data_IF_379043957771
#
_entry.id   IF_379043957771
#
_cell.length_a   1.000
_cell.length_b   1.000
_cell.length_c   1.000
_cell.angle_alpha   90.00
_cell.angle_beta   90.00
_cell.angle_gamma   90.00
#
_symmetry.space_group_name_H-M   'P 1'
#
loop_
_entity.id
_entity.type
_entity.pdbx_description
1 polymer ?
#
# COMPACT_ATOMS: atom_id res chain seq x y z
N UNK A 1 7.10 -11.56 14.13
CA UNK A 1 6.61 -11.63 12.76
C UNK A 1 5.40 -11.84 12.74
N UNK A 2 3.86 -11.75 12.40
CA UNK A 2 2.58 -11.71 12.12
C UNK A 2 2.30 -12.41 11.64
N UNK A 3 1.55 -13.95 11.46
CA UNK A 3 0.97 -14.24 10.71
C UNK A 3 -0.97 -13.98 10.59
N UNK A 4 -1.62 -13.78 9.66
CA UNK A 4 -3.18 -14.32 9.12
C UNK A 4 -3.37 -15.28 9.96
N UNK A 5 -4.84 -15.64 10.99
CA UNK A 5 -4.93 -16.92 11.24
C UNK A 5 -5.65 -17.70 10.06
N UNK A 6 -5.31 -18.72 10.10
CA UNK A 6 -5.60 -20.18 9.27
C UNK A 6 -7.22 -19.95 8.62
N UNK A 7 -8.31 -19.85 9.68
CA UNK A 7 -9.55 -19.77 9.99
C UNK A 7 -9.85 -18.67 9.31
N UNK A 8 -9.30 -17.46 8.88
CA UNK A 8 -9.85 -16.41 7.92
C UNK A 8 -9.95 -16.88 6.91
N UNK A 9 -11.31 -16.37 6.20
CA UNK A 9 -12.05 -17.27 4.88
C UNK A 9 -12.84 -15.53 4.70
N UNK A 10 -12.91 -14.67 4.05
CA UNK A 10 -13.10 -13.42 3.77
C UNK A 10 -14.77 -13.82 2.50
N UNK A 11 -15.63 -13.03 3.39
CA UNK A 11 -16.64 -13.34 2.13
C UNK A 11 -16.79 -12.61 1.32
N UNK A 12 -17.53 -12.82 0.06
CA UNK A 12 -17.87 -11.72 -0.57
C UNK A 12 -17.97 -10.12 -0.99
N UNK A 13 -18.91 -10.26 0.55
CA UNK A 13 -19.87 -8.47 0.66
C UNK A 13 -18.37 -8.84 1.88
N UNK A 14 -17.57 -8.85 2.73
CA UNK A 14 -16.83 -8.92 3.71
C UNK A 14 -15.95 -7.22 3.45
N UNK A 15 -16.14 -6.35 2.42
CA UNK A 15 -15.89 -5.04 2.53
C UNK A 15 -17.20 -4.29 2.07
N UNK A 16 -18.19 -4.49 2.22
CA UNK A 16 -19.20 -3.73 1.84
C UNK A 16 -19.28 -2.46 2.15
N UNK A 17 -19.53 -1.45 1.25
CA UNK A 17 -19.38 0.21 1.95
C UNK A 17 -18.48 0.68 2.37
N UNK A 18 -17.26 -0.21 2.57
CA UNK A 18 -15.84 0.07 2.81
C UNK A 18 -15.38 1.26 1.43
N UNK A 19 -14.38 2.15 1.60
CA UNK A 19 -13.61 3.31 1.03
C UNK A 19 -12.45 3.15 1.28
N UNK A 20 -11.82 2.47 0.13
CA UNK A 20 -10.39 2.31 0.41
C UNK A 20 -9.38 3.25 -0.47
N UNK A 21 -8.52 3.84 -0.21
CA UNK A 21 -7.90 4.46 -1.02
C UNK A 21 -6.17 3.62 -1.32
N UNK A 22 -6.12 3.09 -2.37
CA UNK A 22 -4.82 2.61 -2.69
C UNK A 22 -3.28 3.24 -3.65
N UNK A 23 -2.25 3.69 -3.31
CA UNK A 23 -1.35 4.09 -4.27
C UNK A 23 -0.76 3.57 -4.96
N UNK A 24 0.13 3.96 -5.95
CA UNK A 24 0.40 2.37 -7.01
C UNK A 24 -0.66 1.82 -7.47
N UNK A 25 -1.52 1.89 -7.44
CA UNK A 25 -2.72 1.20 -7.96
C UNK A 25 -2.51 0.27 -9.00
N UNK A 26 -1.72 0.61 -10.11
CA UNK A 26 -1.36 -0.20 -11.26
C UNK A 26 -0.46 -0.70 -11.42
N UNK A 27 0.39 -0.88 -10.13
CA UNK A 27 1.79 -1.37 -9.96
C UNK A 27 1.18 -2.69 -9.61
N UNK A 28 1.86 -3.86 -8.72
CA UNK A 28 1.38 -5.40 -9.02
C UNK A 28 1.01 -5.75 -7.69
N UNK A 29 1.36 -5.00 -6.58
CA UNK A 29 0.45 -5.00 -5.34
C UNK A 29 -0.81 -4.16 -5.67
N UNK A 30 -0.80 -2.78 -5.99
CA UNK A 30 -1.81 -2.08 -6.43
C UNK A 30 -2.91 -2.05 -6.75
N UNK A 31 -2.51 -2.80 -8.25
CA UNK A 31 -3.33 -3.96 -9.23
C UNK A 31 -4.42 -5.29 -8.38
N UNK A 32 -3.26 -6.21 -7.84
CA UNK A 32 -3.73 -7.24 -7.40
C UNK A 32 -4.47 -6.74 -6.00
N UNK A 33 -4.27 -5.52 -5.35
CA UNK A 33 -5.02 -5.33 -3.98
C UNK A 33 -6.45 -4.77 -3.76
N UNK A 34 -6.41 -3.79 -4.96
CA UNK A 34 -7.83 -3.17 -5.38
C UNK A 34 -8.64 -4.42 -6.22
N UNK A 35 -8.30 -5.00 -6.95
CA UNK A 35 -9.02 -5.86 -7.47
C UNK A 35 -9.92 -6.69 -6.64
N UNK A 36 -9.35 -7.10 -5.73
CA UNK A 36 -9.09 -8.60 -4.41
C UNK A 36 -10.41 -7.44 -3.20
N UNK A 37 -10.06 -6.08 -3.08
CA UNK A 37 -11.28 -5.23 -2.43
C UNK A 37 -11.89 -4.91 -2.85
N UNK A 38 -12.29 -4.69 -4.01
CA UNK A 38 -13.17 -4.27 -5.14
C UNK A 38 -14.21 -5.56 -5.57
N UNK A 39 -13.42 -6.91 -5.38
CA UNK A 39 -14.29 -8.20 -5.26
C UNK A 39 -15.18 -8.74 -4.02
N UNK A 40 -14.32 -7.70 -3.07
CA UNK A 40 -15.25 -7.62 -1.75
C UNK A 40 -16.09 -6.82 -1.56
N UNK A 41 -16.32 -6.42 -2.41
CA UNK A 41 -17.42 -5.42 -2.19
C UNK A 41 -17.08 -3.88 -1.79
N UNK A 42 -15.70 -3.24 -1.99
CA UNK A 42 -15.15 -2.16 -1.30
C UNK A 42 -14.99 -1.57 -2.79
N UNK A 43 -15.55 0.06 -2.43
CA UNK A 43 -15.18 1.35 -3.27
C UNK A 43 -13.44 1.55 -3.04
N UNK A 44 -13.08 1.61 -4.53
CA UNK A 44 -11.31 1.79 -3.94
C UNK A 44 -11.08 3.08 -4.90
N UNK A 45 -10.81 3.73 -4.23
CA UNK A 45 -9.98 5.36 -5.13
C UNK A 45 -8.19 4.73 -5.32
N UNK A 46 -8.54 4.65 -6.55
CA UNK A 46 -7.12 4.01 -7.48
C UNK A 46 -6.15 5.06 -7.40
N UNK A 47 -4.96 5.97 -6.77
CA UNK A 47 -3.94 6.48 -6.66
C UNK A 47 -3.00 6.28 -7.68
N UNK A 48 -2.37 6.48 -8.71
CA UNK A 48 -1.67 6.30 -9.95
C UNK A 48 -1.21 7.43 -10.82
N UNK A 49 0.08 7.14 -11.42
CA UNK A 49 0.41 8.86 -11.87
C UNK A 49 0.69 8.76 -13.33
N UNK A 50 0.22 7.28 -13.96
CA UNK A 50 -0.50 7.30 -15.26
C UNK A 50 -2.06 7.32 -15.68
N UNK A 51 -2.55 7.78 -15.88
CA UNK A 51 -3.94 8.42 -16.70
C UNK A 51 -4.34 6.74 -17.45
N UNK A 52 -3.72 6.95 -18.56
CA UNK A 52 -4.43 5.96 -19.39
C UNK A 52 -4.49 4.28 -18.74
N UNK A 53 -3.05 4.27 -17.48
CA UNK A 53 -3.19 2.44 -17.21
C UNK A 53 -3.94 2.58 -15.91
N UNK A 54 -4.52 3.38 -15.49
CA UNK A 54 -5.57 3.63 -14.13
C UNK A 54 -6.88 3.57 -14.82
N UNK A 55 -7.59 4.50 -15.93
CA UNK A 55 -8.70 4.03 -16.81
C UNK A 55 -8.90 2.95 -17.17
N UNK A 56 -7.68 2.12 -17.72
CA UNK A 56 -8.14 0.83 -17.88
C UNK A 56 -7.92 -0.18 -17.02
N UNK A 57 -7.50 -0.02 -15.91
CA UNK A 57 -7.93 -0.69 -15.01
C UNK A 57 -9.08 -0.49 -13.75
N UNK A 58 -9.68 0.66 -14.09
CA UNK A 58 -11.02 1.26 -13.53
C UNK A 58 -12.01 0.32 -14.27
N UNK A 59 -12.09 0.49 -15.94
CA UNK A 59 -12.64 -0.30 -17.03
C UNK A 59 -12.64 -2.16 -16.72
N UNK A 60 -11.41 -2.22 -16.15
CA UNK A 60 -11.47 -3.68 -15.90
C UNK A 60 -12.22 -4.39 -14.55
N UNK A 61 -11.86 -3.45 -13.35
CA UNK A 61 -13.02 -3.40 -12.37
C UNK A 61 -14.77 -3.47 -12.51
N UNK A 62 -14.91 -2.29 -13.33
CA UNK A 62 -16.36 -2.04 -13.75
C UNK A 62 -16.99 -3.72 -14.31
N UNK A 63 -15.76 -3.83 -15.33
CA UNK A 63 -16.46 -5.05 -16.29
C UNK A 63 -16.87 -6.50 -15.42
N UNK A 64 -15.98 -6.74 -14.43
CA UNK A 64 -16.82 -7.67 -13.21
C UNK A 64 -18.20 -7.67 -12.73
N UNK A 65 -18.18 -6.00 -13.01
CA UNK A 65 -19.67 -6.06 -12.22
C UNK A 65 -19.33 -5.43 -10.43
N UNK A 66 -18.21 -5.59 -10.22
CA UNK A 66 -18.04 -4.65 -8.84
C UNK A 66 -18.29 -3.10 -8.39
N UNK A 67 -18.03 -2.84 -7.61
CA UNK A 67 -18.36 -1.35 -6.81
C UNK A 67 -17.40 -0.78 -8.13
N UNK A 68 -18.15 0.61 -8.30
CA UNK A 68 -17.00 1.50 -9.35
C UNK A 68 -16.04 2.26 -8.27
N UNK A 69 -15.36 1.83 -9.07
CA UNK A 69 -14.05 2.48 -8.49
C UNK A 69 -13.76 4.30 -9.01
N UNK A 70 -13.26 4.59 -8.15
CA UNK A 70 -12.49 6.00 -8.66
C UNK A 70 -11.57 6.46 -8.98
N UNK A 71 -11.02 7.61 -9.57
CA UNK A 71 -9.76 7.46 -10.05
C UNK A 71 -9.08 8.87 -9.46
N UNK A 72 -7.95 8.66 -9.14
CA UNK A 72 -7.31 10.47 -9.08
C UNK A 72 -5.93 9.85 -9.20
N UNK A 73 -5.30 10.78 -10.04
CA UNK A 73 -3.94 11.06 -10.62
C UNK A 73 -2.94 11.44 -10.05
N UNK A 74 -2.35 11.26 -9.62
CA UNK A 74 -1.18 12.08 -8.88
C UNK A 74 0.27 11.46 -8.96
N UNK A 75 0.87 12.05 -8.78
CA UNK A 75 2.57 11.66 -9.36
C UNK A 75 3.48 12.07 -8.26
N UNK A 76 3.44 11.22 -7.29
CA UNK A 76 4.18 10.96 -5.56
C UNK A 76 5.04 12.12 -5.77
N UNK A 77 6.09 12.07 -6.83
CA UNK A 77 7.42 12.37 -6.70
C UNK A 77 7.74 13.72 -6.44
N UNK A 78 6.04 14.73 -7.50
CA UNK A 78 6.77 16.24 -7.45
C UNK A 78 5.04 16.37 -6.53
N UNK A 79 4.42 15.60 -5.96
CA UNK A 79 3.64 16.09 -4.91
C UNK A 79 3.71 16.84 -3.69
N UNK A 80 2.82 17.56 -3.56
CA UNK A 80 3.01 18.88 -2.44
C UNK A 80 2.45 18.34 -1.45
N UNK A 81 2.25 19.37 -0.17
CA UNK A 81 1.56 19.19 0.80
C UNK A 81 0.19 19.44 0.60
N UNK A 82 0.02 20.77 -0.43
CA UNK A 82 -1.50 20.86 -1.15
C UNK A 82 -2.12 20.11 -2.17
N UNK A 83 -1.39 19.19 -3.04
CA UNK A 83 -2.19 18.57 -3.57
C UNK A 83 -2.22 17.20 -2.92
N UNK A 84 -1.72 16.82 -1.13
CA UNK A 84 -2.59 16.37 -0.83
C UNK A 84 -3.33 16.79 0.30
N UNK A 85 -3.90 17.50 0.51
CA UNK A 85 -5.14 18.16 1.48
C UNK A 85 -5.50 18.22 0.66
N UNK A 86 -5.65 18.94 -1.13
CA UNK A 86 -6.82 18.65 -2.15
C UNK A 86 -7.25 17.19 -2.36
N UNK A 87 -6.30 16.66 -2.59
CA UNK A 87 -7.05 14.94 -2.27
C UNK A 87 -7.58 14.50 -1.36
N UNK A 88 -7.78 14.98 -0.13
CA UNK A 88 -8.50 15.06 1.47
C UNK A 88 -10.13 15.72 1.14
N UNK A 89 -9.85 16.79 0.53
CA UNK A 89 -10.90 17.43 0.68
C UNK A 89 -12.11 16.78 -0.14
N UNK A 90 -11.09 16.26 -1.71
CA UNK A 90 -12.42 15.47 -2.65
C UNK A 90 -12.85 14.70 -1.93
N UNK A 91 -12.02 13.22 -1.64
CA UNK A 91 -12.46 12.38 -0.52
C UNK A 91 -13.43 12.72 0.29
N UNK A 92 -13.46 13.99 1.15
CA UNK A 92 -14.41 14.56 2.06
C UNK A 92 -15.68 14.54 1.41
N UNK A 93 -15.80 15.52 -0.07
CA UNK A 93 -16.68 15.90 -0.55
C UNK A 93 -17.29 14.75 -0.87
N UNK A 94 -16.95 13.87 -1.44
CA UNK A 94 -17.43 12.66 -2.50
C UNK A 94 -17.66 11.08 -1.03
N UNK A 95 -17.39 10.69 -0.36
CA UNK A 95 -17.56 9.80 0.80
C UNK A 95 -17.71 10.04 1.90
N UNK A 96 -17.16 11.55 2.15
CA UNK A 96 -17.41 11.30 3.52
C UNK A 96 -16.58 11.20 4.93
N UNK A 97 -15.76 9.98 4.22
CA UNK A 97 -14.93 9.04 4.95
C UNK A 97 -13.81 8.56 4.40
N UNK A 98 -12.77 7.78 4.79
CA UNK A 98 -12.09 6.58 4.69
C UNK A 98 -12.03 5.70 5.61
N UNK A 99 -12.01 4.17 5.27
CA UNK A 99 -12.34 3.07 5.66
C UNK A 99 -10.60 2.42 5.62
N UNK A 100 -10.04 3.04 4.73
CA UNK A 100 -8.81 1.81 4.28
C UNK A 100 -7.70 3.05 3.45
N UNK A 101 -6.62 2.82 3.81
CA UNK A 101 -5.58 3.45 2.97
C UNK A 101 -3.91 2.44 3.45
N UNK A 102 -3.47 2.11 1.56
CA UNK A 102 -2.82 0.97 1.44
C UNK A 102 -1.68 1.34 0.70
N UNK A 103 -0.98 1.92 1.10
CA UNK A 103 0.60 2.09 0.38
C UNK A 103 1.75 1.33 -0.30
N UNK A 104 1.19 1.08 -1.25
CA UNK A 104 1.32 0.41 -2.22
C UNK A 104 2.91 0.66 -3.17
N UNK A 105 2.28 1.77 -3.69
CA UNK A 105 3.69 2.85 -4.46
C UNK A 105 5.08 2.98 -3.57
N UNK A 106 5.43 2.36 -4.69
CA UNK A 106 7.17 2.26 -4.14
C UNK A 106 8.38 1.93 -5.19
N UNK A 107 9.46 2.75 -5.47
CA UNK A 107 10.56 2.28 -6.11
C UNK A 107 11.68 1.96 -5.42
N UNK A 108 12.43 1.69 -6.49
CA UNK A 108 13.97 0.39 -6.14
C UNK A 108 14.85 1.49 -5.91
N UNK A 109 15.25 2.70 -6.95
CA UNK A 109 16.17 3.26 -7.19
C UNK A 109 17.03 2.36 -7.88
N UNK A 110 18.44 2.76 -7.57
CA UNK A 110 19.88 1.99 -7.98
C UNK A 110 20.42 0.68 -6.78
N UNK A 111 20.31 0.07 -6.56
CA UNK A 111 20.88 -0.92 -5.80
C UNK A 111 22.65 -0.57 -6.41
N UNK A 112 23.37 -0.01 -5.18
CA UNK A 112 24.52 0.46 -5.52
C UNK A 112 25.76 0.71 -4.32
N UNK A 113 26.68 0.10 -4.39
CA UNK A 113 27.41 0.26 -2.98
C UNK A 113 27.45 2.37 -2.53
N UNK A 114 27.69 2.28 -1.36
CA UNK A 114 26.94 3.40 -0.77
C UNK A 114 27.86 5.08 -1.17
N UNK A 115 29.06 4.39 -1.54
CA UNK A 115 29.86 5.62 -1.68
C UNK A 115 29.80 5.88 -3.11
N UNK A 116 29.03 5.60 -4.40
CA UNK A 116 28.25 5.81 -5.44
C UNK A 116 27.03 6.19 -5.69
N UNK A 117 26.39 6.22 -4.47
CA UNK A 117 25.58 6.51 -4.45
C UNK A 117 24.79 7.93 -5.16
N UNK A 118 24.05 7.89 -6.05
CA UNK A 118 23.40 8.77 -7.02
C UNK A 118 22.45 10.11 -6.00
N UNK A 119 22.71 10.85 -5.50
CA UNK A 119 21.80 11.81 -4.15
C UNK A 119 20.45 12.31 -5.14
N UNK A 120 20.67 12.08 -6.43
CA UNK A 120 19.01 12.71 -7.03
C UNK A 120 18.12 11.21 -6.93
N UNK A 121 18.96 9.98 -7.08
CA UNK A 121 18.21 8.80 -7.44
C UNK A 121 17.63 8.85 -5.24
N UNK A 122 18.88 9.29 -4.67
CA UNK A 122 18.34 8.80 -3.19
C UNK A 122 17.05 9.66 -2.75
N UNK A 123 17.16 11.01 -3.51
CA UNK A 123 15.97 12.03 -2.94
C UNK A 123 14.45 11.34 -3.38
N UNK A 124 14.56 10.96 -4.55
CA UNK A 124 13.68 10.62 -5.28
C UNK A 124 12.62 9.48 -4.71
N UNK A 125 13.47 8.07 -4.52
CA UNK A 125 13.00 6.82 -3.56
C UNK A 125 12.93 7.48 -1.89
N UNK A 126 13.03 8.60 -1.39
CA UNK A 126 12.76 9.13 -0.17
C UNK A 126 11.32 9.60 0.01
N UNK A 127 11.19 10.77 -1.77
CA UNK A 127 10.09 10.90 -1.85
C UNK A 127 8.95 10.15 -2.43
N UNK A 128 9.01 9.31 -2.69
CA UNK A 128 8.21 8.59 -3.11
C UNK A 128 8.01 7.14 -1.83
N UNK A 129 8.86 6.66 -1.48
CA UNK A 129 8.76 5.64 -0.85
C UNK A 129 8.24 6.01 0.93
N UNK A 130 9.24 7.31 1.12
CA UNK A 130 8.68 7.65 2.43
C UNK A 130 8.40 8.89 2.47
N UNK A 131 8.02 10.02 2.13
CA UNK A 131 7.82 11.16 2.59
C UNK A 131 6.22 11.34 1.69
N UNK A 132 5.56 10.46 0.58
CA UNK A 132 4.80 10.62 0.16
C UNK A 132 3.74 9.90 1.03
N UNK A 133 4.29 8.59 1.65
CA UNK A 133 2.96 7.90 2.53
C UNK A 133 2.98 8.56 3.52
N UNK A 134 3.70 9.84 4.31
CA UNK A 134 3.93 10.26 5.59
C UNK A 134 2.67 11.65 5.44
N UNK A 135 3.03 12.29 4.16
CA UNK A 135 2.30 13.58 3.75
C UNK A 135 0.68 13.22 3.29
N UNK A 136 0.46 11.95 2.59
CA UNK A 136 -1.07 11.31 2.31
C UNK A 136 -1.47 11.05 3.45
N UNK A 137 -0.77 9.79 4.79
CA UNK A 137 -1.61 9.39 5.75
C UNK A 137 -1.94 10.64 6.62
N UNK A 138 -0.93 11.39 6.93
CA UNK A 138 -1.25 12.72 7.76
C UNK A 138 -2.65 13.95 7.47
N UNK A 139 -2.77 13.68 5.76
CA UNK A 139 -3.28 14.25 5.42
C UNK A 139 -4.82 13.78 5.10
N UNK A 140 -5.06 12.28 5.04
CA UNK A 140 -6.25 11.54 5.51
C UNK A 140 -6.74 11.15 6.70
N UNK A 141 -6.02 11.31 7.76
CA UNK A 141 -5.91 11.18 9.27
C UNK A 141 -7.59 11.58 9.83
N UNK A 142 -8.03 12.87 9.33
CA UNK A 142 -9.33 13.69 9.96
C UNK A 142 -10.63 12.44 8.92
N UNK A 143 -10.06 12.10 7.86
CA UNK A 143 -11.36 11.33 6.99
C UNK A 143 -11.56 9.60 7.77
N UNK A 144 -9.84 9.11 8.46
CA UNK A 144 -9.98 7.85 8.52
C UNK A 144 -10.59 7.82 9.88
N UNK A 145 -10.58 8.87 11.13
CA UNK A 145 -11.53 9.11 12.32
C UNK A 145 -12.29 9.30 12.23
N UNK A 146 -13.84 9.15 10.88
CA UNK A 146 -15.02 9.51 10.60
C UNK A 146 -15.05 8.07 10.46
N UNK A 147 -14.57 6.96 10.21
CA UNK A 147 -14.31 5.59 10.28
C UNK A 147 -14.93 5.14 11.13
N UNK A 148 -16.12 3.59 11.42
CA UNK A 148 -15.97 2.58 12.83
C UNK A 148 -15.11 2.40 12.76
N UNK A 149 -14.02 1.82 11.95
CA UNK A 149 -12.56 1.54 12.21
C UNK A 149 -12.01 1.33 10.77
N UNK A 150 -10.72 2.53 11.25
CA UNK A 150 -9.99 2.15 9.82
C UNK A 150 -8.60 1.49 9.64
N UNK A 151 -7.92 1.35 8.39
CA UNK A 151 -7.21 0.41 8.70
C UNK A 151 -5.88 1.20 7.69
N UNK A 152 -4.29 1.43 8.02
CA UNK A 152 -3.69 2.46 7.23
C UNK A 152 -2.80 0.62 7.29
N UNK A 153 -1.69 0.37 5.93
CA UNK A 153 -1.20 -0.38 5.91
C UNK A 153 -0.01 -0.28 4.63
N UNK A 154 0.68 -0.18 5.09
CA UNK A 154 2.29 -0.03 4.26
C UNK A 154 2.72 -1.64 4.05
N UNK A 155 3.05 -1.52 2.85
CA UNK A 155 4.53 -2.08 2.26
C UNK A 155 5.33 -2.00 2.69
N UNK A 156 6.25 -2.72 2.93
CA UNK A 156 7.72 -2.82 3.90
C UNK A 156 8.78 -3.69 3.62
N UNK A 157 9.71 -3.76 3.67
CA UNK A 157 10.71 -4.38 3.20
C UNK A 157 11.93 -4.92 4.39
N UNK A 158 13.02 -5.95 4.57
CA UNK A 158 13.35 -6.15 5.96
C UNK A 158 15.29 -5.69 5.08
N UNK A 159 15.50 -5.62 3.88
CA UNK A 159 16.68 -4.92 3.56
C UNK A 159 17.60 -4.34 3.87
N UNK A 160 18.80 -4.76 4.98
CA UNK A 160 19.30 -3.85 5.45
C UNK A 160 21.10 -4.53 5.27
N UNK A 161 21.06 -4.86 4.36
CA UNK A 161 22.36 -5.43 3.62
C UNK A 161 22.70 -4.65 2.76
N UNK A 162 24.28 -4.82 2.16
CA UNK A 162 24.90 -3.96 1.32
C UNK A 162 24.61 -3.35 -0.13
N UNK A 163 24.55 -2.41 -0.42
CA UNK A 163 23.65 -2.19 -2.10
C UNK A 163 22.47 -2.07 -2.07
N UNK A 164 21.38 -2.14 -0.54
CA UNK A 164 20.25 -1.59 -0.95
C UNK A 164 19.72 -0.27 -0.95
N UNK A 165 20.74 0.32 -0.53
CA UNK A 165 21.46 2.26 -0.36
C UNK A 165 19.96 2.57 -0.46
N UNK A 166 19.10 3.99 -0.73
CA UNK A 166 18.34 4.55 -0.65
C UNK A 166 16.76 3.91 -0.38
N UNK A 167 16.54 2.35 -0.93
CA UNK A 167 15.25 1.89 -0.99
C UNK A 167 15.45 0.94 0.31
N UNK A 168 16.41 0.37 0.98
CA UNK A 168 16.66 -0.21 2.72
C UNK A 168 16.09 0.29 3.19
N UNK A 169 17.11 1.77 3.16
CA UNK A 169 16.95 3.27 4.05
C UNK A 169 15.44 3.20 4.50
N UNK A 170 14.68 3.87 2.99
CA UNK A 170 13.47 3.93 3.22
C UNK A 170 12.28 3.27 3.79
N UNK A 171 12.31 1.78 3.10
CA UNK A 171 11.68 0.55 4.10
C UNK A 171 11.75 0.40 5.49
N UNK A 172 12.67 0.53 5.86
CA UNK A 172 12.82 0.24 7.49
C UNK A 172 12.53 1.89 8.38
N UNK A 173 12.49 2.83 7.48
CA UNK A 173 11.70 4.24 7.97
C UNK A 173 10.43 4.40 8.04
N UNK A 174 9.89 3.49 6.98
CA UNK A 174 8.28 3.00 7.17
C UNK A 174 7.84 2.13 7.46
N UNK A 175 8.84 1.29 8.21
CA UNK A 175 8.57 0.30 8.98
C UNK A 175 7.98 0.76 10.48
N UNK A 176 9.06 1.80 11.01
CA UNK A 176 9.37 2.60 11.92
C UNK A 176 7.95 3.73 11.70
N UNK A 177 7.89 4.23 11.02
CA UNK A 177 6.67 5.45 11.01
C UNK A 177 5.40 4.77 11.32
N UNK A 178 5.46 3.66 10.41
CA UNK A 178 3.77 2.89 10.91
C UNK A 178 3.73 2.31 12.25
N UNK A 179 5.24 1.76 13.01
CA UNK A 179 5.21 1.54 14.70
C UNK A 179 4.56 3.19 15.08
N UNK A 180 5.07 3.89 14.79
CA UNK A 180 5.13 5.70 15.59
C UNK A 180 3.24 5.57 15.27
N UNK A 181 2.59 5.77 14.56
CA UNK A 181 1.79 6.37 14.04
C UNK A 181 0.43 4.84 14.96
N UNK A 182 1.04 3.37 14.99
CA UNK A 182 0.07 2.95 15.95
C UNK A 182 0.18 2.98 16.92
N UNK A 183 1.39 3.29 17.89
CA UNK A 183 1.26 3.35 19.15
C UNK A 183 0.48 4.84 19.43
N UNK A 184 0.46 5.92 18.70
CA UNK A 184 -0.44 7.63 18.79
C UNK A 184 -1.60 6.88 18.45
N UNK A 185 -2.25 5.96 17.98
CA UNK A 185 -3.50 5.61 17.43
C UNK A 185 -4.25 4.35 18.00
N UNK A 186 -3.35 4.09 19.55
CA UNK A 186 -3.72 2.96 20.41
C UNK A 186 -5.33 3.33 20.87
N UNK A 187 -5.71 2.11 20.98
CA UNK A 187 -7.41 2.33 21.51
C UNK A 187 -8.64 3.26 20.93
N UNK A 188 -7.85 3.85 19.62
CA UNK A 188 -9.02 4.36 18.59
C UNK A 188 -9.38 3.69 17.64
N UNK A 189 -10.14 4.47 16.49
CA UNK A 189 -10.62 3.57 15.52
C UNK A 189 -9.65 2.96 14.57
N UNK A 190 -8.36 3.51 14.74
CA UNK A 190 -7.66 3.40 13.54
C UNK A 190 -6.19 2.38 13.49
N UNK A 191 -6.59 1.94 12.73
CA UNK A 191 -5.53 0.50 13.15
C UNK A 191 -4.35 0.74 12.15
N UNK A 192 -3.22 0.72 12.62
CA UNK A 192 -1.64 0.74 11.25
C UNK A 192 -1.10 -0.55 11.28
N UNK A 193 -0.75 -0.89 10.46
CA UNK A 193 0.13 -2.18 10.07
C UNK A 193 0.88 -2.23 9.07
N UNK A 194 2.01 -2.87 8.79
CA UNK A 194 2.89 -3.98 7.64
C UNK A 194 2.76 -4.53 7.23
N UNK A 195 3.34 -5.22 5.80
CA UNK A 195 3.30 -6.03 5.24
C UNK A 195 4.61 -5.98 5.34
N UNK A 196 5.33 -6.98 5.01
CA UNK A 196 6.51 -7.37 4.77
C UNK A 196 5.81 -8.85 3.67
N UNK A 197 5.97 -8.61 2.34
CA UNK A 197 5.56 -9.81 1.44
C UNK A 197 6.68 -10.85 0.98
N UNK A 198 7.96 -10.70 1.42
CA UNK A 198 8.75 -11.16 0.98
C UNK A 198 9.14 -11.04 -0.29
N UNK A 199 10.30 -12.39 -1.06
CA UNK A 199 10.70 -12.45 -2.37
C UNK A 199 9.22 -12.31 -3.15
N UNK A 200 8.38 -11.45 -3.78
CA UNK A 200 7.27 -11.38 -4.50
C UNK A 200 8.22 -11.41 -6.13
N UNK A 201 7.31 -12.01 -7.01
CA UNK A 201 7.52 -11.66 -8.68
C UNK A 201 6.52 -10.45 -9.25
N UNK A 202 7.31 -9.60 -8.91
CA UNK A 202 7.00 -7.79 -9.06
C UNK A 202 8.30 -7.61 -10.02
N UNK A 203 8.08 -6.32 -10.99
CA UNK A 203 9.19 -5.60 -11.87
C UNK A 203 10.39 -4.93 -11.13
N UNK A 204 9.89 -4.97 -9.72
CA UNK A 204 11.18 -4.36 -8.79
C UNK A 204 11.78 -5.72 -8.35
N UNK A 205 11.09 -6.80 -7.88
CA UNK A 205 12.02 -7.87 -7.53
C UNK A 205 13.18 -8.28 -8.87
N UNK A 206 12.70 -8.46 -10.01
CA UNK A 206 13.13 -9.33 -11.39
C UNK A 206 14.22 -7.74 -11.65
N UNK A 207 14.00 -6.55 -11.44
CA UNK A 207 14.79 -5.36 -11.72
C UNK A 207 16.34 -5.17 -10.59
N UNK A 208 16.12 -5.81 -8.81
CA UNK A 208 16.73 -6.08 -8.03
C UNK A 208 17.82 -7.21 -8.25
N UNK A 209 17.30 -8.56 -8.67
CA UNK A 209 17.85 -9.40 -9.28
C UNK A 209 17.39 -10.15 -10.45
N UNK A 210 17.94 -9.38 -11.41
CA UNK A 210 17.64 -9.95 -13.42
C UNK A 210 17.84 -10.81 -13.51
N UNK A 211 19.08 -12.04 -12.67
CA UNK A 211 19.81 -13.02 -13.24
C UNK A 211 19.58 -14.76 -11.88
N UNK A 212 18.10 -14.04 -11.35
CA UNK A 212 17.80 -15.11 -10.74
C UNK A 212 16.75 -15.90 -11.31
N UNK A 213 17.01 -17.23 -11.08
CA UNK A 213 16.22 -18.18 -11.50
C UNK A 213 15.41 -18.83 -11.25
N UNK A 214 14.95 -18.22 -9.88
CA UNK A 214 14.24 -18.53 -8.97
C UNK A 214 12.90 -17.25 -9.03
N UNK A 215 12.92 -16.00 -10.14
CA UNK A 215 11.99 -15.39 -9.88
C UNK A 215 10.47 -15.71 -10.91
N UNK A 216 10.85 -16.69 -11.44
CA UNK A 216 9.26 -17.79 -11.89
C UNK A 216 8.69 -18.30 -10.92
N UNK A 217 9.67 -18.57 -10.27
CA UNK A 217 9.04 -19.12 -9.07
C UNK A 217 8.26 -18.93 -8.26
N UNK A 218 8.55 -17.21 -7.97
CA UNK A 218 8.26 -16.96 -6.73
C UNK A 218 6.52 -16.65 -6.77
N UNK A 219 6.36 -15.94 -5.62
CA UNK A 219 4.92 -16.11 -5.53
C UNK A 219 4.09 -14.62 -6.20
N UNK A 220 2.99 -14.55 -6.57
CA UNK A 220 2.41 -13.39 -7.26
C UNK A 220 2.02 -12.44 -6.51
N UNK A 221 1.79 -11.66 -6.91
CA UNK A 221 1.17 -10.11 -5.73
C UNK A 221 -0.38 -10.86 -4.92
N UNK A 222 -1.13 -11.59 -6.14
CA UNK A 222 -2.27 -12.01 -5.79
C UNK A 222 -2.17 -12.75 -4.64
N UNK A 223 -1.02 -13.97 -4.56
CA UNK A 223 -0.60 -14.77 -3.64
C UNK A 223 -0.96 -14.02 -2.34
N UNK A 224 -0.73 -12.50 -2.01
CA UNK A 224 -0.73 -12.04 -0.40
C UNK A 224 -2.06 -11.52 -0.38
N UNK A 225 -2.84 -11.42 -1.37
CA UNK A 225 -3.87 -10.59 -0.94
C UNK A 225 -4.67 -11.17 -0.14
N UNK A 226 -5.11 -12.05 0.64
CA UNK A 226 -5.46 -12.54 1.64
C UNK A 226 -4.86 -11.74 2.88
N UNK A 227 -3.59 -11.65 2.83
CA UNK A 227 -2.89 -10.38 3.85
C UNK A 227 -4.04 -9.56 4.02
N UNK A 228 -4.00 -8.44 3.01
CA UNK A 228 -4.80 -7.63 2.94
C UNK A 228 -5.51 -7.09 3.36
N UNK A 229 -6.59 -8.30 2.57
CA UNK A 229 -8.52 -8.86 3.32
C UNK A 229 -7.95 -8.30 4.87
N UNK A 230 -7.51 -9.33 5.37
CA UNK A 230 -7.46 -9.87 6.92
C UNK A 230 -7.42 -8.18 7.46
N UNK A 231 -5.88 -7.39 6.82
CA UNK A 231 -5.78 -6.04 7.35
C UNK A 231 -6.48 -4.96 7.04
N UNK A 232 -8.53 -5.13 6.73
CA UNK A 232 -9.20 -4.43 6.11
C UNK A 232 -10.46 -4.95 7.38
N UNK A 233 -10.03 -6.39 7.88
CA UNK A 233 -11.42 -6.85 8.77
C UNK A 233 -11.85 -5.86 9.94
N UNK A 234 -13.13 -5.68 10.13
CA UNK A 234 -13.79 -5.14 11.25
C UNK A 234 -13.33 -5.37 12.33
N UNK A 235 -13.03 -7.02 12.38
CA UNK A 235 -12.71 -7.53 14.06
C UNK A 235 -10.96 -7.34 13.82
N UNK A 236 -10.12 -6.70 13.13
CA UNK A 236 -8.85 -6.67 13.42
C UNK A 236 -8.42 -5.85 14.66
N UNK A 237 -7.54 -6.75 15.34
CA UNK A 237 -7.43 -6.59 16.80
C UNK A 237 -5.52 -5.59 16.78
N UNK A 238 -4.79 -6.32 15.57
CA UNK A 238 -3.64 -5.88 15.77
C UNK A 238 -3.28 -4.65 15.19
N UNK A 239 -2.62 -4.12 16.23
CA UNK A 239 -1.91 -2.36 15.74
C UNK A 239 -0.36 -2.62 15.62
N UNK A 240 -0.02 -1.87 14.75
CA UNK A 240 1.67 -2.11 15.22
C UNK A 240 2.02 -3.26 14.41
N UNK A 241 1.71 -4.09 14.14
CA UNK A 241 2.12 -5.24 13.39
C UNK A 241 3.42 -5.31 12.53
N UNK A 242 3.67 -6.23 12.00
CA UNK A 242 4.40 -6.56 10.67
C UNK A 242 4.18 -7.94 10.58
N UNK A 243 2.60 -8.34 9.09
CA UNK A 243 2.71 -9.12 8.60
C UNK A 243 3.59 -9.53 7.31
N UNK A 244 3.56 -11.39 7.62
CA UNK A 244 4.77 -11.92 6.61
C UNK A 244 3.69 -13.07 6.08
N UNK A 245 4.39 -13.39 4.76
CA UNK A 245 3.58 -14.77 4.24
C UNK A 245 3.82 -16.01 5.32
N UNK A 246 3.62 -16.86 5.47
CA UNK A 246 4.01 -18.64 5.70
C UNK A 246 4.67 -18.70 4.64
N UNK A 247 6.19 -18.95 4.79
CA UNK A 247 6.91 -19.46 3.98
C UNK A 247 6.89 -20.68 4.63
N UNK A 248 6.10 -21.76 3.15
CA UNK A 248 6.07 -23.01 3.30
C UNK A 248 7.17 -23.97 2.62
#
# INVERSE_FOLDING_TARGET
MTQIPDRFQPTTDFLNDKIILITGATGSFGKAVSMAYAKHGATVILLAKNLRKVEAFYDEIEKQGYPTPAIYPMNLEGATEHDYAELAINIENEFGRLDGLVHCAGILGAPTPFEYSDTQTWHQVHQINLHAPYLLTRSVIPLLKKSTKASVVFITDDKKGAYWDAYGVSKQALATMAQILAAEYEGSNIHVNCINPGKTRTPLQIRAFPAADENESLPTAEDHTKMFLYLMSVNLDENGACFTPIIG
#
